data_IF_836843588566
#
_entry.id   IF_836843588566
#
_cell.length_a   1.000
_cell.length_b   1.000
_cell.length_c   1.000
_cell.angle_alpha   90.00
_cell.angle_beta   90.00
_cell.angle_gamma   90.00
#
_symmetry.space_group_name_H-M   'P 1'
#
loop_
_entity.id
_entity.type
_entity.pdbx_description
1 polymer ?
#
# COMPACT_ATOMS: atom_id res chain seq x y z
N UNK A 1 -19.35 6.90 -6.20
CA UNK A 1 -18.42 7.73 -4.72
C UNK A 1 -17.85 6.63 -3.66
N UNK A 2 -17.06 6.74 -3.45
CA UNK A 2 -16.04 5.97 -2.54
C UNK A 2 -16.62 5.88 -0.93
N UNK A 3 -17.10 5.13 -0.12
CA UNK A 3 -17.55 5.16 0.73
C UNK A 3 -16.19 4.44 1.62
N UNK A 4 -15.32 5.14 2.21
CA UNK A 4 -14.23 4.01 2.53
C UNK A 4 -13.82 4.39 4.12
N UNK A 5 -13.20 4.08 4.83
CA UNK A 5 -12.79 4.03 6.11
C UNK A 5 -11.47 4.79 6.50
N UNK A 6 -10.64 4.78 4.60
CA UNK A 6 -9.46 5.14 4.27
C UNK A 6 -9.96 6.78 3.22
N UNK A 7 -8.71 7.29 3.74
CA UNK A 7 -8.48 8.63 3.10
C UNK A 7 -8.02 8.32 1.44
N UNK A 8 -8.50 9.13 0.22
CA UNK A 8 -7.71 9.01 -0.84
C UNK A 8 -6.48 8.76 -1.00
N UNK A 9 -5.49 9.35 -0.44
CA UNK A 9 -4.50 9.11 -0.29
C UNK A 9 -3.85 7.40 0.39
N UNK A 10 -4.53 7.00 1.16
CA UNK A 10 -4.26 5.72 1.32
C UNK A 10 -4.88 4.80 0.13
N UNK A 11 -5.79 5.25 0.03
CA UNK A 11 -6.35 4.18 -1.33
C UNK A 11 -5.46 4.48 -2.41
N UNK A 12 -5.01 5.76 -3.11
CA UNK A 12 -3.54 5.44 -3.43
C UNK A 12 -2.63 4.51 -3.81
N UNK A 13 -1.80 4.72 -2.39
CA UNK A 13 -1.21 3.86 -1.64
C UNK A 13 -1.53 2.47 -1.90
N UNK A 14 -2.54 1.84 -1.47
CA UNK A 14 -3.14 0.72 -2.04
C UNK A 14 -3.06 0.26 -3.00
N UNK A 15 -3.38 1.25 -3.71
CA UNK A 15 -3.50 0.46 -5.30
C UNK A 15 -2.25 0.53 -6.24
N UNK A 16 -1.07 1.31 -5.53
CA UNK A 16 -0.28 0.99 -6.16
C UNK A 16 0.65 -0.15 -5.67
N UNK A 17 0.32 -0.71 -4.18
CA UNK A 17 0.83 -1.65 -3.73
C UNK A 17 0.18 -2.94 -4.74
N UNK A 18 -0.77 -2.94 -5.10
CA UNK A 18 -1.64 -3.97 -5.55
C UNK A 18 -0.82 -4.19 -6.90
N UNK A 19 -1.05 -2.65 -7.80
CA UNK A 19 -0.65 -3.01 -9.28
C UNK A 19 0.67 -3.30 -9.20
N UNK A 20 1.35 -2.95 -8.30
CA UNK A 20 2.58 -3.74 -8.29
C UNK A 20 3.36 -5.18 -8.06
N UNK A 21 2.77 -5.36 -7.27
CA UNK A 21 2.27 -7.09 -6.34
C UNK A 21 1.83 -7.51 -7.46
N UNK A 22 1.15 -7.37 -8.60
CA UNK A 22 0.51 -7.90 -9.56
C UNK A 22 1.57 -8.05 -10.79
N UNK A 23 2.45 -6.85 -11.01
CA UNK A 23 3.45 -7.29 -12.11
C UNK A 23 4.68 -7.83 -11.47
N UNK A 24 5.24 -8.19 -10.34
CA UNK A 24 6.14 -8.71 -10.00
C UNK A 24 6.24 -9.69 -8.66
N UNK A 25 4.85 -9.89 -8.46
CA UNK A 25 4.73 -10.20 -6.86
C UNK A 25 4.99 -9.90 -5.70
N UNK A 26 5.36 -9.01 -5.67
CA UNK A 26 5.76 -8.31 -4.52
C UNK A 26 6.13 -6.96 -4.48
N UNK A 27 5.71 -6.12 -3.50
CA UNK A 27 6.51 -4.56 -3.46
C UNK A 27 7.32 -4.09 -2.38
N UNK A 28 8.15 -3.05 -2.21
CA UNK A 28 8.81 -2.52 -1.73
C UNK A 28 8.92 -1.06 -1.50
N UNK A 29 9.14 -0.87 -0.46
CA UNK A 29 8.72 0.70 -0.01
C UNK A 29 9.21 1.20 -1.13
N UNK A 30 10.77 1.60 -1.79
CA UNK A 30 11.19 2.23 -2.70
C UNK A 30 10.25 2.31 -4.10
N UNK A 31 9.97 1.04 -4.56
CA UNK A 31 9.21 1.08 -6.03
C UNK A 31 7.75 1.64 -5.26
N UNK A 32 6.87 1.86 -4.27
CA UNK A 32 5.76 2.81 -4.26
C UNK A 32 6.12 4.28 -4.09
N UNK A 33 7.52 4.29 -3.56
CA UNK A 33 7.78 5.55 -3.59
C UNK A 33 7.88 6.36 -4.83
N UNK A 34 8.54 5.05 -5.91
CA UNK A 34 8.86 5.79 -6.93
C UNK A 34 7.77 5.45 -8.08
N UNK A 35 6.77 4.77 -7.49
CA UNK A 35 5.31 4.52 -8.49
C UNK A 35 4.48 5.91 -8.25
N UNK A 36 4.51 6.56 -7.26
CA UNK A 36 3.53 7.32 -6.87
C UNK A 36 4.32 9.01 -6.87
N UNK A 37 5.45 8.66 -7.17
CA UNK A 37 6.33 9.99 -6.89
C UNK A 37 6.32 10.53 -5.74
N UNK A 38 6.65 9.66 -4.84
CA UNK A 38 6.41 10.42 -3.15
C UNK A 38 7.82 10.58 -2.78
N UNK A 39 7.90 10.78 -1.87
CA UNK A 39 9.22 10.40 -0.47
C UNK A 39 9.01 9.61 0.08
N UNK A 40 10.46 8.82 0.73
CA UNK A 40 10.34 7.23 1.49
C UNK A 40 9.14 7.74 2.83
N UNK A 41 9.71 9.15 3.66
CA UNK A 41 8.61 9.05 4.81
C UNK A 41 7.44 9.27 4.52
N UNK A 42 6.95 9.75 3.22
CA UNK A 42 5.22 9.65 3.05
C UNK A 42 4.85 8.50 3.18
N UNK A 43 6.00 7.42 2.13
CA UNK A 43 5.31 5.87 1.79
C UNK A 43 5.01 5.47 3.33
N UNK A 44 6.46 5.17 3.96
CA UNK A 44 6.60 4.58 5.36
C UNK A 44 5.28 5.19 6.18
N UNK A 45 4.78 6.31 6.73
CA UNK A 45 3.69 6.60 7.14
C UNK A 45 2.21 6.00 6.46
N UNK A 46 1.98 5.81 5.52
CA UNK A 46 1.41 5.57 4.72
C UNK A 46 0.97 3.63 4.65
N UNK A 47 2.05 3.62 5.09
CA UNK A 47 2.11 1.60 5.05
C UNK A 47 1.83 1.33 6.74
N UNK A 48 2.52 2.44 7.54
CA UNK A 48 1.96 1.96 9.11
C UNK A 48 0.57 2.09 9.24
N UNK A 49 0.02 3.46 8.20
CA UNK A 49 -1.42 3.24 8.46
C UNK A 49 -2.25 2.10 8.18
N UNK A 50 -1.80 1.89 7.05
CA UNK A 50 -2.56 0.87 6.12
C UNK A 50 -2.19 -0.90 6.98
N UNK A 51 -1.36 -0.70 7.21
CA UNK A 51 -1.12 -2.15 8.65
C UNK A 51 -1.76 -1.92 9.84
N UNK A 52 -2.37 -0.52 10.16
CA UNK A 52 -2.75 -0.50 11.18
C UNK A 52 -4.12 -1.01 10.90
N UNK A 53 -4.78 -1.10 9.95
CA UNK A 53 -6.50 -1.31 9.63
C UNK A 53 -6.16 -2.59 8.89
N UNK A 54 -5.31 -3.33 8.88
CA UNK A 54 -5.43 -4.90 8.76
C UNK A 54 -5.41 -4.97 6.98
N UNK A 55 -4.57 -3.98 6.51
CA UNK A 55 -4.64 -4.03 4.80
C UNK A 55 -3.59 -4.40 3.87
N UNK A 56 -2.71 -4.42 5.11
CA UNK A 56 -1.48 -4.79 3.77
C UNK A 56 -0.80 -5.54 5.60
N UNK A 57 0.35 -6.84 4.81
CA UNK A 57 1.66 -6.92 5.76
C UNK A 57 2.63 -6.42 5.92
N UNK A 58 3.12 -5.74 6.49
CA UNK A 58 4.21 -4.55 6.56
C UNK A 58 5.30 -4.95 7.49
N UNK A 59 6.56 -5.06 7.24
CA UNK A 59 7.43 -5.30 8.08
C UNK A 59 8.80 -4.17 7.77
N UNK A 60 9.81 -3.68 8.65
CA UNK A 60 10.92 -3.40 8.12
C UNK A 60 11.71 -4.33 7.24
N UNK A 61 12.38 -3.41 6.10
CA UNK A 61 13.41 -4.43 5.49
C UNK A 61 12.58 -6.01 4.61
N UNK A 62 11.54 -5.72 4.41
CA UNK A 62 10.58 -6.64 3.87
C UNK A 62 9.69 -6.04 2.77
N UNK A 63 9.43 -6.92 1.70
CA UNK A 63 8.22 -6.75 0.85
C UNK A 63 7.07 -6.34 1.47
N UNK A 64 6.23 -5.79 0.67
CA UNK A 64 5.26 -5.76 1.83
C UNK A 64 3.99 -6.32 0.41
N UNK A 65 2.87 -6.86 1.28
CA UNK A 65 1.97 -7.92 0.78
C UNK A 65 0.28 -7.30 1.30
N UNK A 66 -0.40 -7.82 0.37
CA UNK A 66 -1.83 -6.74 0.54
C UNK A 66 -2.41 -8.51 1.43
N UNK A 67 -3.15 -8.24 2.60
CA UNK A 67 -4.19 -9.26 3.45
C UNK A 67 -5.20 -9.17 2.40
N UNK A 68 -6.13 -10.00 2.95
CA UNK A 68 -7.11 -10.58 1.89
C UNK A 68 -8.46 -9.10 1.95
N UNK A 69 -8.50 -8.54 2.93
CA UNK A 69 -8.91 -7.08 3.15
C UNK A 69 -8.50 -6.58 2.10
N UNK A 70 -6.92 -6.05 2.62
CA UNK A 70 -6.50 -5.02 1.47
C UNK A 70 -6.99 -5.54 0.03
N UNK A 71 -6.82 -6.66 -0.56
CA UNK A 71 -6.87 -7.10 -2.28
C UNK A 71 -8.37 -6.66 -2.02
N UNK A 72 -9.53 -6.55 -1.52
CA UNK A 72 -10.43 -6.66 -1.86
C UNK A 72 -11.00 -5.03 -2.18
N UNK A 73 -10.29 -4.31 -1.00
CA UNK A 73 -10.44 -2.63 -0.93
C UNK A 73 -9.61 -2.50 -2.12
N UNK A 74 -8.64 -3.03 -2.44
CA UNK A 74 -8.05 -2.12 -3.57
C UNK A 74 -8.48 -2.86 -4.62
N UNK A 75 -9.16 -3.73 -5.20
CA UNK A 75 -10.13 -3.80 -6.23
C UNK A 75 -11.20 -2.65 -6.84
#
# INVERSE_FOLDING_TARGET
>A
MKNTTISSSLEDYLEAIAEIIEEQGHAHTKEIADHLKVKMPSVTNALQALSARGLIHYQSHSPVFLTPAGAETAA
#
